data_IF_091908784553
#
_entry.id   IF_091908784553
#
_cell.length_a   1.000
_cell.length_b   1.000
_cell.length_c   1.000
_cell.angle_alpha   90.00
_cell.angle_beta   90.00
_cell.angle_gamma   90.00
#
_symmetry.space_group_name_H-M   'P 1'
#
loop_
_entity.id
_entity.type
_entity.pdbx_description
1 polymer ?
#
# COMPACT_ATOMS: atom_id res chain seq x y z
N UNK A 1 47.18 8.14 -39.68
CA UNK A 1 46.42 9.56 -39.80
C UNK A 1 45.56 8.81 -37.93
N UNK A 2 45.80 10.00 -37.19
CA UNK A 2 45.53 10.21 -35.33
C UNK A 2 44.92 11.33 -35.57
N UNK A 3 43.54 10.64 -34.61
CA UNK A 3 42.24 11.81 -34.51
C UNK A 3 42.63 12.25 -32.64
N UNK A 4 43.45 13.29 -32.52
CA UNK A 4 43.20 14.29 -30.90
C UNK A 4 42.21 14.43 -30.62
N UNK A 5 41.19 13.72 -29.73
CA UNK A 5 39.63 14.43 -29.28
C UNK A 5 40.81 15.56 -28.19
N UNK A 6 39.93 16.82 -28.74
CA UNK A 6 40.07 18.10 -27.53
C UNK A 6 38.73 18.22 -26.55
N UNK A 7 39.50 17.79 -25.10
CA UNK A 7 37.99 17.84 -24.22
C UNK A 7 38.16 19.52 -23.81
N UNK A 8 37.13 19.50 -23.66
CA UNK A 8 36.80 21.43 -23.59
C UNK A 8 35.94 21.14 -22.27
N UNK A 9 36.84 21.77 -20.92
CA UNK A 9 36.17 21.94 -19.84
C UNK A 9 35.16 23.29 -19.30
N UNK A 10 33.87 22.99 -19.36
CA UNK A 10 33.11 24.47 -18.99
C UNK A 10 33.43 24.07 -17.77
N UNK A 11 34.10 25.29 -17.24
CA UNK A 11 33.84 25.95 -15.91
C UNK A 11 32.33 26.83 -15.59
N UNK A 12 31.48 26.20 -14.81
CA UNK A 12 30.63 26.81 -14.48
C UNK A 12 30.30 27.53 -12.86
N UNK A 13 30.74 29.16 -13.09
CA UNK A 13 30.94 29.57 -11.71
C UNK A 13 29.56 29.99 -11.72
N UNK A 14 28.83 29.34 -10.13
CA UNK A 14 27.47 30.02 -9.41
C UNK A 14 27.86 30.99 -8.44
N UNK A 15 27.43 32.22 -9.16
CA UNK A 15 27.57 33.60 -8.18
C UNK A 15 26.09 33.50 -7.19
N UNK A 16 26.09 32.97 -6.19
CA UNK A 16 25.17 33.22 -5.03
C UNK A 16 25.10 34.87 -4.75
N UNK A 17 23.84 35.43 -4.86
CA UNK A 17 23.20 36.90 -4.81
C UNK A 17 21.83 36.56 -3.44
N UNK A 18 22.76 36.96 -2.36
CA UNK A 18 21.83 37.28 -0.77
C UNK A 18 20.97 38.41 -1.28
N UNK A 19 19.67 38.49 -1.41
CA UNK A 19 19.03 39.81 -0.94
C UNK A 19 18.65 39.61 0.47
N UNK A 20 18.97 40.66 1.42
CA UNK A 20 18.47 40.63 2.68
C UNK A 20 17.31 42.12 2.56
N UNK A 21 16.17 42.00 2.82
CA UNK A 21 14.95 42.84 2.76
C UNK A 21 14.41 42.79 4.41
N UNK A 22 15.12 43.47 5.06
CA UNK A 22 14.21 43.39 6.89
C UNK A 22 14.56 45.19 6.89
N UNK A 23 13.08 45.57 6.75
CA UNK A 23 12.58 46.83 7.40
C UNK A 23 11.08 47.19 7.96
N UNK A 24 11.13 47.49 9.35
CA UNK A 24 10.04 47.85 10.09
C UNK A 24 8.68 49.09 9.54
N UNK A 25 7.79 48.72 10.57
CA UNK A 25 6.85 49.75 10.93
C UNK A 25 5.56 50.23 10.24
N UNK A 26 4.96 49.98 11.01
CA UNK A 26 3.95 51.13 11.49
C UNK A 26 2.53 50.93 11.73
N UNK A 27 2.21 51.04 12.76
CA UNK A 27 0.93 50.69 13.78
C UNK A 27 0.19 51.93 13.65
N UNK A 28 -1.30 51.33 13.29
CA UNK A 28 -2.27 52.63 13.53
C UNK A 28 -3.08 51.93 14.14
N UNK A 29 -3.70 51.91 15.82
CA UNK A 29 -5.02 52.13 16.52
C UNK A 29 -6.00 52.87 15.58
N UNK A 30 -7.43 52.18 15.81
CA UNK A 30 -8.62 52.91 15.80
C UNK A 30 -9.48 51.94 16.54
N UNK A 31 -9.33 53.00 17.68
CA UNK A 31 -10.63 52.79 18.93
C UNK A 31 -12.22 53.12 18.11
N UNK A 32 -13.06 52.59 18.01
CA UNK A 32 -14.28 53.01 17.91
C UNK A 32 -15.24 52.12 18.55
N UNK A 33 -15.33 53.25 19.73
CA UNK A 33 -17.11 52.38 20.79
C UNK A 33 -17.79 52.29 19.75
N UNK A 34 -19.09 51.56 20.69
CA UNK A 34 -20.67 51.78 20.33
C UNK A 34 -21.25 50.41 20.85
N UNK A 35 -21.51 51.28 22.09
CA UNK A 35 -22.96 50.38 22.77
C UNK A 35 -23.93 50.99 22.04
N UNK A 36 -24.93 49.73 21.84
CA UNK A 36 -26.61 50.06 22.35
C UNK A 36 -26.73 48.61 22.69
N UNK A 37 -27.21 48.93 24.00
CA UNK A 37 -28.63 48.67 24.42
C UNK A 37 -29.76 48.17 24.08
N UNK A 38 -30.38 47.15 23.71
CA UNK A 38 -31.76 46.71 23.73
C UNK A 38 -32.27 45.53 24.26
N UNK A 39 -33.21 45.44 25.30
CA UNK A 39 -34.13 44.77 26.17
C UNK A 39 -34.89 43.82 24.87
N UNK A 40 -34.92 42.35 25.14
CA UNK A 40 -35.91 41.69 24.71
C UNK A 40 -36.15 40.52 25.12
N UNK A 41 -37.08 40.46 26.42
CA UNK A 41 -37.39 39.23 27.24
C UNK A 41 -37.92 38.17 26.53
N UNK A 42 -37.60 37.21 26.30
CA UNK A 42 -38.55 35.81 26.18
C UNK A 42 -38.45 34.27 26.94
N UNK A 43 -38.99 34.60 27.45
CA UNK A 43 -39.08 33.31 28.27
C UNK A 43 -39.37 31.77 27.65
N UNK A 44 -38.35 30.61 28.04
CA UNK A 44 -39.08 29.15 27.82
C UNK A 44 -37.76 28.19 28.36
N UNK A 45 -38.66 27.59 29.53
CA UNK A 45 -38.23 26.30 29.76
C UNK A 45 -36.87 25.86 29.93
N UNK A 46 -36.32 25.17 30.88
CA UNK A 46 -36.06 23.71 31.45
C UNK A 46 -36.15 22.62 30.37
N UNK A 47 -34.65 21.92 30.12
CA UNK A 47 -33.92 21.11 29.95
C UNK A 47 -32.70 20.69 30.64
N UNK A 48 -32.69 19.86 31.66
CA UNK A 48 -31.41 19.20 31.88
C UNK A 48 -30.72 18.72 31.16
N UNK A 49 -29.63 19.20 30.77
CA UNK A 49 -28.34 18.01 29.59
C UNK A 49 -27.23 17.87 30.66
N UNK A 50 -26.87 16.47 31.03
CA UNK A 50 -26.00 15.54 31.73
C UNK A 50 -24.81 16.03 31.02
N UNK A 51 -23.78 16.94 32.12
CA UNK A 51 -22.69 16.91 31.71
C UNK A 51 -21.53 15.28 31.77
N UNK A 52 -21.33 14.41 30.66
CA UNK A 52 -20.88 13.76 30.74
C UNK A 52 -19.41 13.54 29.76
N UNK A 53 -18.43 13.97 30.53
CA UNK A 53 -16.83 13.83 30.37
C UNK A 53 -16.24 12.78 29.87
N UNK A 54 -16.26 12.45 28.65
CA UNK A 54 -15.60 10.96 27.53
C UNK A 54 -14.39 11.01 27.57
N UNK A 55 -13.24 10.49 29.19
CA UNK A 55 -12.05 11.04 28.80
C UNK A 55 -11.53 9.83 27.60
N UNK A 56 -10.76 10.19 26.58
CA UNK A 56 -9.90 8.95 25.47
C UNK A 56 -8.68 8.71 26.35
N UNK A 57 -8.99 7.85 27.34
CA UNK A 57 -8.10 6.99 27.61
C UNK A 57 -7.56 5.65 26.28
N UNK A 58 -7.14 5.79 25.63
CA UNK A 58 -6.99 4.43 24.44
C UNK A 58 -5.80 3.60 25.33
N UNK A 59 -6.56 2.50 25.96
CA UNK A 59 -6.16 1.49 26.42
C UNK A 59 -5.60 0.15 25.17
N UNK A 60 -4.29 0.30 25.18
CA UNK A 60 -3.47 -0.83 24.45
C UNK A 60 -3.73 -2.11 24.96
N UNK A 61 -4.27 -2.79 23.71
CA UNK A 61 -4.61 -3.96 24.09
C UNK A 61 -3.44 -5.21 24.38
N UNK A 62 -3.17 -6.03 25.36
CA UNK A 62 -2.13 -6.85 25.40
C UNK A 62 -1.61 -8.09 24.27
N UNK A 63 -0.36 -7.89 23.73
CA UNK A 63 -0.30 -8.90 22.73
C UNK A 63 -0.63 -10.34 23.34
N UNK A 64 -1.44 -10.79 22.56
CA UNK A 64 -1.80 -12.45 23.02
C UNK A 64 -1.22 -12.85 22.03
N UNK A 65 -0.31 -13.25 21.95
CA UNK A 65 0.59 -14.79 21.51
C UNK A 65 -0.53 -15.84 21.73
N UNK A 66 -0.98 -16.48 21.02
CA UNK A 66 -1.99 -17.44 20.67
C UNK A 66 -0.36 -18.50 20.19
N UNK A 67 -0.85 -19.36 20.85
CA UNK A 67 -0.15 -21.10 21.09
C UNK A 67 -0.73 -22.21 19.78
N UNK A 68 -0.86 -22.02 18.24
CA UNK A 68 -1.46 -22.32 18.27
C UNK A 68 -0.75 -23.81 17.79
N UNK A 69 -1.12 -24.79 18.48
CA UNK A 69 -0.62 -25.99 18.51
C UNK A 69 -0.23 -26.74 16.93
N UNK A 70 1.36 -27.58 17.10
CA UNK A 70 1.37 -28.14 16.22
C UNK A 70 0.24 -29.18 14.93
N UNK A 71 -0.41 -28.04 13.95
CA UNK A 71 -1.69 -29.18 13.39
C UNK A 71 -0.68 -30.09 12.37
N UNK A 72 -0.97 -31.16 12.78
CA UNK A 72 -0.10 -32.55 12.14
C UNK A 72 -0.49 -32.76 10.72
N UNK A 73 0.39 -32.10 9.73
CA UNK A 73 0.15 -33.61 8.57
C UNK A 73 -0.64 -32.56 6.93
N UNK A 74 -0.62 -31.28 7.23
CA UNK A 74 -0.91 -30.27 5.96
C UNK A 74 0.22 -29.62 6.23
N UNK A 75 0.55 -29.57 5.07
CA UNK A 75 2.03 -28.76 4.58
C UNK A 75 1.84 -27.56 4.33
N UNK A 76 2.82 -26.80 4.87
CA UNK A 76 2.10 -25.36 4.91
C UNK A 76 2.40 -24.73 3.26
N UNK A 77 1.16 -24.33 3.04
CA UNK A 77 0.99 -23.87 1.58
C UNK A 77 2.17 -22.67 1.26
N UNK A 78 3.39 -23.00 0.74
CA UNK A 78 3.95 -22.32 0.41
C UNK A 78 3.93 -21.08 -0.56
N UNK A 79 3.08 -20.63 -0.84
CA UNK A 79 2.73 -19.61 -1.93
C UNK A 79 1.94 -18.41 -1.05
N UNK A 80 1.71 -17.27 -1.79
CA UNK A 80 1.60 -16.13 -1.47
C UNK A 80 -0.14 -16.04 -1.94
N UNK A 81 -0.93 -16.16 -0.65
CA UNK A 81 -2.43 -15.48 -1.03
C UNK A 81 -2.04 -14.11 -1.92
N UNK A 82 -3.11 -14.25 -2.96
CA UNK A 82 -2.98 -13.05 -3.98
C UNK A 82 -3.13 -11.70 -3.96
N UNK A 83 -4.60 -12.15 -3.04
CA UNK A 83 -5.08 -10.54 -2.24
C UNK A 83 -4.66 -10.30 -0.97
N UNK A 84 -2.93 -10.88 -0.79
CA UNK A 84 -2.42 -10.11 0.09
C UNK A 84 -2.38 -8.65 0.38
N UNK A 85 -2.47 -7.90 1.12
CA UNK A 85 -2.30 -6.30 1.42
C UNK A 85 -3.38 -6.15 1.98
N UNK A 86 -3.69 -4.45 2.52
CA UNK A 86 -3.81 -3.38 3.03
C UNK A 86 -5.13 -3.23 2.20
N UNK A 87 -6.52 -3.76 2.38
CA UNK A 87 -7.55 -3.01 1.50
C UNK A 87 -8.20 -2.25 2.60
N UNK A 88 -9.47 -1.41 1.69
CA UNK A 88 -10.67 -0.83 1.91
C UNK A 88 -11.96 -1.36 1.52
N UNK A 89 -12.49 -1.64 2.47
CA UNK A 89 -13.98 -2.23 3.16
C UNK A 89 -15.09 -1.45 3.26
N UNK A 90 -16.02 -0.98 1.96
CA UNK A 90 -17.07 -0.46 1.37
C UNK A 90 -16.38 1.14 1.96
N UNK A 91 -16.45 2.22 2.66
CA UNK A 91 -16.49 3.49 2.82
C UNK A 91 -15.59 3.69 3.62
N UNK A 92 -15.13 3.30 4.86
CA UNK A 92 -14.35 3.39 6.12
C UNK A 92 -13.50 2.28 6.83
N UNK A 93 -14.01 1.06 6.33
CA UNK A 93 -13.37 -0.35 7.25
C UNK A 93 -12.20 -0.50 6.33
N UNK A 94 -11.12 -0.88 6.92
CA UNK A 94 -10.30 -1.47 6.30
C UNK A 94 -9.76 -3.10 6.96
N UNK A 95 -9.19 -4.09 5.57
CA UNK A 95 -8.75 -5.19 6.60
C UNK A 95 -7.49 -5.63 5.87
N UNK A 96 -6.60 -6.49 6.88
CA UNK A 96 -5.55 -6.64 6.23
C UNK A 96 -5.75 -7.92 5.41
N UNK A 97 -5.57 -8.68 5.07
CA UNK A 97 -5.76 -9.79 4.70
C UNK A 97 -3.59 -10.52 4.09
N UNK A 98 -3.53 -11.60 4.38
CA UNK A 98 -2.67 -12.42 4.89
C UNK A 98 -2.77 -13.90 4.40
N UNK A 99 -1.52 -14.74 4.03
CA UNK A 99 -2.04 -15.72 3.97
C UNK A 99 -1.98 -16.40 5.24
N UNK A 100 -2.14 -15.86 6.89
CA UNK A 100 -2.83 -16.34 8.08
C UNK A 100 -3.64 -15.81 8.70
N UNK A 101 -3.72 -14.19 8.18
CA UNK A 101 -5.16 -13.72 8.62
C UNK A 101 -5.94 -12.76 8.21
N UNK A 102 -7.34 -13.01 7.71
CA UNK A 102 -8.18 -12.11 7.13
C UNK A 102 -9.12 -11.51 8.29
N UNK A 103 -8.51 -9.95 8.41
CA UNK A 103 -8.82 -9.51 9.40
C UNK A 103 -8.78 -9.99 10.88
N UNK A 104 -9.45 -10.42 11.81
CA UNK A 104 -9.91 -10.78 12.69
C UNK A 104 -9.72 -12.24 12.70
N UNK A 105 -9.95 -13.14 11.78
CA UNK A 105 -9.67 -14.92 11.59
C UNK A 105 -8.32 -15.47 11.07
N UNK A 106 -8.64 -16.49 11.31
CA UNK A 106 -7.12 -16.98 11.12
C UNK A 106 -7.19 -17.90 9.47
N UNK A 107 -6.54 -17.57 8.65
CA UNK A 107 -6.18 -18.38 7.53
C UNK A 107 -5.70 -19.90 8.11
N UNK A 108 -5.90 -20.73 7.64
CA UNK A 108 -5.70 -22.48 8.13
C UNK A 108 -5.33 -22.74 6.70
N UNK A 109 -6.24 -22.49 5.47
CA UNK A 109 -5.75 -23.27 4.00
C UNK A 109 -6.16 -21.75 3.20
N UNK A 110 -5.23 -21.93 2.23
CA UNK A 110 -6.05 -21.31 1.32
C UNK A 110 -5.31 -21.89 -0.42
N UNK A 111 -6.12 -21.81 -1.67
CA UNK A 111 -5.81 -22.51 -2.65
C UNK A 111 -6.61 -21.26 -4.06
N UNK A 112 -5.18 -20.89 -4.31
CA UNK A 112 -5.12 -19.66 -5.44
C UNK A 112 -5.95 -19.93 -6.49
N UNK A 113 -5.28 -21.09 -7.08
CA UNK A 113 -5.80 -21.81 -8.19
C UNK A 113 -7.54 -21.95 -8.08
N UNK A 114 -8.23 -21.53 -7.01
CA UNK A 114 -9.44 -21.75 -7.38
C UNK A 114 -10.19 -20.66 -6.56
N UNK A 115 -9.18 -18.83 -6.28
CA UNK A 115 -9.77 -18.24 -5.61
C UNK A 115 -10.10 -18.46 -4.36
N UNK A 116 -9.64 -19.64 -3.40
CA UNK A 116 -10.72 -19.75 -1.77
C UNK A 116 -9.90 -19.69 -0.52
N UNK A 117 -9.82 -19.27 -0.03
CA UNK A 117 -9.26 -19.01 1.47
C UNK A 117 -10.29 -19.92 2.88
N UNK A 118 -9.51 -20.96 3.68
CA UNK A 118 -10.34 -21.81 4.46
C UNK A 118 -9.96 -20.71 6.01
N UNK A 119 -10.93 -20.61 6.79
CA UNK A 119 -10.88 -19.50 7.87
C UNK A 119 -11.27 -20.09 8.75
N UNK A 120 -10.41 -20.05 9.89
CA UNK A 120 -11.43 -20.29 12.14
C UNK A 120 -11.40 -19.05 12.53
N UNK A 121 -11.92 -19.11 13.66
CA UNK A 121 -12.31 -18.10 14.29
C UNK A 121 -11.56 -18.17 15.10
N UNK A 122 -10.34 -17.37 15.65
CA UNK A 122 -9.40 -17.45 17.09
C UNK A 122 -10.39 -17.74 18.50
N UNK A 123 -9.90 -18.44 19.48
CA UNK A 123 -10.46 -18.77 20.22
C UNK A 123 -11.09 -17.35 21.26
N UNK A 124 -12.39 -16.85 21.37
CA UNK A 124 -12.89 -15.39 22.43
C UNK A 124 -13.04 -14.40 21.52
N UNK A 125 -13.38 -14.85 20.21
CA UNK A 125 -13.99 -13.51 19.23
C UNK A 125 -15.31 -13.53 19.48
N UNK A 126 -16.60 -12.56 20.26
CA UNK A 126 -17.75 -12.33 20.07
C UNK A 126 -18.12 -11.81 18.85
N UNK A 127 -18.79 -12.49 17.68
CA UNK A 127 -19.24 -11.69 16.24
C UNK A 127 -20.33 -11.20 17.12
N UNK A 128 -20.74 -10.27 15.95
CA UNK A 128 -22.42 -9.54 16.56
C UNK A 128 -23.36 -10.40 15.70
N UNK A 129 -24.14 -11.21 16.65
CA UNK A 129 -24.98 -12.50 16.40
C UNK A 129 -24.79 -13.22 17.63
N UNK A 130 -23.63 -13.27 18.75
CA UNK A 130 -23.34 -14.03 19.65
C UNK A 130 -22.29 -14.97 19.57
N UNK A 131 -22.10 -15.82 21.01
CA UNK A 131 -20.76 -16.58 21.20
C UNK A 131 -20.27 -17.49 20.03
N UNK A 132 -19.11 -17.43 19.04
CA UNK A 132 -18.33 -17.79 18.00
C UNK A 132 -18.19 -19.02 18.52
N UNK A 133 -18.34 -19.93 18.07
CA UNK A 133 -17.88 -21.35 18.72
C UNK A 133 -16.74 -21.53 18.09
N UNK A 134 -15.78 -22.12 19.18
CA UNK A 134 -14.44 -22.26 18.99
C UNK A 134 -14.91 -23.56 17.85
N UNK A 135 -13.67 -23.24 16.91
CA UNK A 135 -13.18 -24.76 15.59
C UNK A 135 -14.10 -24.44 14.58
N UNK A 136 -15.28 -23.60 14.64
CA UNK A 136 -15.60 -22.99 13.26
C UNK A 136 -15.26 -22.73 12.21
N UNK A 137 -15.25 -23.24 11.03
CA UNK A 137 -14.75 -22.43 9.88
C UNK A 137 -15.84 -22.09 8.90
N UNK A 138 -14.93 -21.30 8.10
CA UNK A 138 -15.41 -20.44 7.03
C UNK A 138 -14.78 -20.49 5.65
N UNK A 139 -15.29 -20.21 4.79
CA UNK A 139 -14.76 -20.48 3.02
C UNK A 139 -14.62 -19.22 2.71
N UNK A 140 -13.87 -18.19 2.25
CA UNK A 140 -14.24 -17.26 1.54
C UNK A 140 -13.34 -17.63 -0.08
N UNK A 141 -13.92 -16.84 -1.06
CA UNK A 141 -13.67 -17.17 -2.33
C UNK A 141 -13.87 -15.39 -2.99
N UNK A 142 -12.52 -15.45 -3.58
CA UNK A 142 -12.09 -14.25 -3.92
C UNK A 142 -12.48 -13.79 -5.46
N UNK A 143 -12.60 -12.71 -6.35
CA UNK A 143 -11.96 -12.21 -7.70
C UNK A 143 -10.62 -12.09 -8.22
N UNK A 144 -9.74 -12.26 -9.08
CA UNK A 144 -8.59 -11.60 -9.49
C UNK A 144 -8.55 -10.27 -9.24
N UNK A 145 -7.53 -9.74 -8.48
CA UNK A 145 -7.45 -8.23 -8.18
C UNK A 145 -7.18 -7.43 -9.80
N UNK A 146 -8.14 -7.01 -10.03
CA UNK A 146 -7.82 -5.70 -11.14
C UNK A 146 -8.07 -4.32 -10.77
N UNK A 147 -7.27 -3.31 -11.37
CA UNK A 147 -6.92 -2.21 -11.30
C UNK A 147 -6.83 -1.59 -9.53
N UNK A 148 -6.66 -2.56 -8.23
CA UNK A 148 -6.57 -2.30 -7.34
C UNK A 148 -7.90 -2.72 -6.59
N UNK A 149 -8.63 -2.92 -7.22
CA UNK A 149 -9.78 -3.84 -7.10
C UNK A 149 -10.35 -5.16 -6.80
N UNK A 150 -10.54 -6.00 -6.31
CA UNK A 150 -11.21 -6.76 -5.84
C UNK A 150 -12.29 -7.52 -4.94
N UNK A 151 -13.06 -8.64 -4.81
CA UNK A 151 -14.54 -8.97 -4.70
C UNK A 151 -13.97 -10.15 -3.50
N UNK A 152 -14.47 -10.11 -2.16
CA UNK A 152 -14.36 -11.35 -1.31
C UNK A 152 -16.27 -11.46 -0.97
N UNK A 153 -16.30 -12.97 -1.08
CA UNK A 153 -17.33 -13.39 -0.40
C UNK A 153 -17.01 -14.58 0.41
N UNK A 154 -17.98 -14.40 1.57
CA UNK A 154 -17.98 -15.56 2.36
C UNK A 154 -18.98 -16.67 1.84
N UNK A 155 -18.19 -17.93 1.27
CA UNK A 155 -19.11 -18.95 0.16
C UNK A 155 -19.71 -19.97 1.36
N UNK A 156 -18.73 -20.27 2.56
CA UNK A 156 -19.25 -21.47 3.49
C UNK A 156 -19.50 -20.61 5.00
N UNK A 157 -20.12 -21.03 5.56
CA UNK A 157 -19.94 -20.70 7.01
C UNK A 157 -20.66 -21.78 7.98
N UNK A 158 -20.06 -21.56 9.34
CA UNK A 158 -20.36 -22.61 10.33
C UNK A 158 -20.37 -24.16 10.23
N UNK A 159 -19.38 -24.54 9.20
CA UNK A 159 -18.90 -25.62 8.94
C UNK A 159 -18.02 -26.22 10.46
N UNK A 160 -18.05 -27.13 11.22
CA UNK A 160 -17.27 -27.54 12.43
C UNK A 160 -15.90 -28.90 12.17
N UNK A 161 -15.18 -28.40 11.02
CA UNK A 161 -14.48 -29.33 10.99
C UNK A 161 -13.85 -28.59 9.94
N UNK A 162 -12.72 -28.82 9.80
CA UNK A 162 -11.13 -27.85 8.67
C UNK A 162 -11.62 -28.88 7.40
N UNK A 163 -11.96 -30.40 7.73
CA UNK A 163 -12.17 -31.30 6.54
C UNK A 163 -13.23 -30.97 5.58
N UNK A 164 -14.60 -30.73 6.03
CA UNK A 164 -15.66 -29.60 5.84
C UNK A 164 -15.66 -28.47 4.92
N UNK A 165 -14.73 -27.86 5.49
CA UNK A 165 -14.19 -26.77 4.90
C UNK A 165 -13.62 -26.74 4.28
N UNK A 166 -12.76 -27.64 3.28
CA UNK A 166 -11.55 -28.30 2.26
C UNK A 166 -12.76 -28.64 1.33
N UNK A 167 -14.07 -29.35 1.53
CA UNK A 167 -15.14 -30.17 1.09
C UNK A 167 -15.87 -29.29 0.72
N UNK A 168 -15.79 -27.77 0.88
CA UNK A 168 -16.89 -26.89 0.58
C UNK A 168 -17.11 -26.99 -0.77
N UNK A 169 -17.95 -27.33 -1.57
CA UNK A 169 -18.42 -27.10 -2.80
C UNK A 169 -19.11 -26.08 -3.54
N UNK A 170 -19.58 -25.02 -2.47
CA UNK A 170 -19.85 -23.83 -2.35
C UNK A 170 -19.43 -22.49 -3.11
N UNK A 171 -19.50 -21.61 -4.11
CA UNK A 171 -18.85 -21.27 -5.41
C UNK A 171 -19.93 -19.52 -5.23
N UNK A 172 -19.10 -18.60 -5.16
CA UNK A 172 -19.85 -17.64 -5.26
C UNK A 172 -20.60 -17.40 -6.96
N UNK A 173 -21.39 -16.81 -7.56
CA UNK A 173 -21.29 -16.66 -8.81
C UNK A 173 -21.00 -14.81 -8.82
N UNK A 174 -19.85 -14.32 -9.56
CA UNK A 174 -19.33 -13.24 -10.02
C UNK A 174 -20.27 -11.90 -10.71
N UNK A 175 -21.11 -13.17 -11.71
CA UNK A 175 -22.25 -12.38 -12.49
C UNK A 175 -23.19 -11.55 -11.67
N UNK A 176 -23.46 -11.93 -10.30
CA UNK A 176 -24.09 -11.49 -9.27
C UNK A 176 -23.76 -10.84 -8.30
N UNK A 177 -23.37 -9.66 -8.58
CA UNK A 177 -22.40 -8.77 -7.04
C UNK A 177 -23.21 -8.78 -6.02
N UNK A 178 -24.72 -9.03 -6.27
CA UNK A 178 -25.75 -8.58 -4.91
C UNK A 178 -26.18 -9.53 -4.32
N UNK A 179 -26.47 -10.86 -4.77
CA UNK A 179 -26.80 -12.25 -4.61
C UNK A 179 -25.71 -13.08 -4.66
N UNK A 180 -24.85 -13.17 -5.40
CA UNK A 180 -23.69 -14.17 -5.73
C UNK A 180 -23.08 -14.34 -4.41
N UNK A 181 -23.18 -14.31 -3.45
CA UNK A 181 -22.54 -14.81 -2.38
C UNK A 181 -23.44 -15.12 -1.13
N UNK A 182 -23.60 -16.32 -1.94
CA UNK A 182 -24.58 -17.38 -0.78
C UNK A 182 -26.61 -16.27 -0.83
N UNK A 183 -26.13 -15.62 -1.73
CA UNK A 183 -27.61 -14.49 -1.69
C UNK A 183 -27.10 -13.51 -0.71
N UNK A 184 -26.17 -13.52 -0.27
CA UNK A 184 -25.52 -11.87 -0.13
C UNK A 184 -24.86 -11.25 -1.34
N UNK A 185 -24.94 -9.70 -0.67
CA UNK A 185 -23.70 -9.61 -1.71
C UNK A 185 -22.10 -9.78 -1.65
N UNK A 186 -21.49 -9.12 -2.91
CA UNK A 186 -19.97 -9.57 -2.66
C UNK A 186 -19.55 -8.23 -1.88
N UNK A 187 -18.54 -8.54 -1.22
CA UNK A 187 -17.79 -7.61 -0.48
C UNK A 187 -16.57 -7.01 -1.37
N UNK A 188 -16.45 -5.41 -1.49
CA UNK A 188 -15.43 -5.30 -2.50
C UNK A 188 -14.31 -4.51 -1.87
N UNK A 189 -13.34 -5.00 -2.16
CA UNK A 189 -11.91 -4.40 -1.16
C UNK A 189 -11.60 -3.41 -2.34
N UNK A 190 -11.18 -2.73 -2.15
CA UNK A 190 -10.65 -1.48 -2.99
C UNK A 190 -8.93 -1.19 -2.48
N UNK A 191 -8.30 -0.63 -3.15
CA UNK A 191 -6.92 0.46 -3.30
C UNK A 191 -7.18 0.91 -4.20
N UNK A 192 -6.46 2.37 -3.60
CA UNK A 192 -6.14 3.28 -4.71
C UNK A 192 -5.09 3.04 -6.04
N UNK A 193 -5.26 2.98 -7.23
CA UNK A 193 -4.48 1.83 -8.03
C UNK A 193 -3.32 2.79 -7.92
N UNK A 194 -2.53 3.48 -7.61
CA UNK A 194 -1.29 4.41 -7.10
C UNK A 194 -0.66 3.45 -6.03
N UNK A 195 -1.36 2.68 -5.57
CA UNK A 195 -0.70 1.52 -3.98
C UNK A 195 0.11 1.09 -4.77
N UNK A 196 1.07 1.29 -3.86
CA UNK A 196 2.50 0.58 -4.32
C UNK A 196 3.71 1.12 -3.75
N UNK A 197 5.24 0.64 -3.83
CA UNK A 197 6.53 1.48 -3.88
C UNK A 197 6.35 1.52 -5.39
N UNK A 198 7.05 3.32 -5.72
CA UNK A 198 7.71 3.85 -6.61
C UNK A 198 8.87 4.41 -6.63
N UNK A 199 9.84 4.41 -7.36
CA UNK A 199 11.14 5.48 -7.59
C UNK A 199 10.35 6.94 -8.00
N UNK A 200 10.38 7.68 -7.06
CA UNK A 200 9.88 9.62 -7.52
C UNK A 200 11.03 10.30 -8.72
N UNK A 201 10.17 11.14 -9.35
CA UNK A 201 11.09 11.90 -9.84
C UNK A 201 12.22 13.00 -8.61
N UNK A 202 11.45 13.03 -7.27
CA UNK A 202 11.99 14.03 -6.23
C UNK A 202 13.30 12.97 -6.18
N UNK A 203 13.28 11.64 -6.43
CA UNK A 203 14.83 10.78 -6.11
C UNK A 203 13.94 9.99 -4.90
N UNK A 204 14.35 9.31 -4.47
CA UNK A 204 14.12 8.07 -3.14
C UNK A 204 12.74 7.60 -3.79
N UNK A 205 12.38 6.58 -2.68
CA UNK A 205 10.70 5.72 -2.99
C UNK A 205 9.22 6.92 -2.09
N UNK A 206 8.57 6.59 -2.98
CA UNK A 206 7.56 6.79 -2.53
C UNK A 206 6.83 5.65 -2.25
N UNK A 207 6.26 5.38 -0.78
CA UNK A 207 5.11 4.10 -0.86
C UNK A 207 4.04 5.22 -0.56
N UNK A 208 2.98 4.48 -1.39
CA UNK A 208 1.52 4.70 -1.47
C UNK A 208 1.22 3.60 -0.62
N UNK A 209 0.08 3.72 0.04
CA UNK A 209 -1.26 2.89 0.52
C UNK A 209 -2.66 3.14 0.43
N UNK A 210 -3.27 2.40 0.51
CA UNK A 210 -4.61 2.81 0.94
C UNK A 210 -4.76 3.94 1.85
N UNK A 211 -3.75 4.27 3.08
CA UNK A 211 -3.97 5.16 3.91
C UNK A 211 -3.09 5.51 3.97
N UNK A 212 -2.03 6.00 3.06
CA UNK A 212 -0.86 7.37 3.33
C UNK A 212 -0.51 7.30 1.55
N UNK A 213 0.15 8.93 1.13
CA UNK A 213 0.89 9.02 0.46
C UNK A 213 2.37 10.54 1.12
N UNK A 214 2.71 9.58 0.51
CA UNK A 214 3.93 9.75 1.62
C UNK A 214 3.85 10.10 3.08
N UNK A 215 4.09 11.73 3.69
CA UNK A 215 3.33 11.91 4.85
C UNK A 215 1.91 12.66 5.27
N UNK A 216 1.64 12.60 4.00
CA UNK A 216 -0.01 13.26 3.97
C UNK A 216 -1.07 11.85 3.69
N UNK A 217 -2.35 12.17 4.81
CA UNK A 217 -3.37 10.98 4.76
C UNK A 217 -4.02 10.68 4.00
N UNK A 218 -4.24 9.65 3.21
CA UNK A 218 -5.66 9.37 1.96
C UNK A 218 -6.97 9.16 2.84
N UNK A 219 -7.68 9.95 2.31
CA UNK A 219 -9.08 9.98 2.70
C UNK A 219 -10.06 9.30 2.01
N UNK A 220 -9.94 9.33 1.02
CA UNK A 220 -10.89 8.63 -0.41
C UNK A 220 -10.12 9.11 -1.55
N UNK A 221 -10.42 8.08 -2.34
CA UNK A 221 -10.19 8.02 -3.69
C UNK A 221 -11.66 7.33 -4.93
N UNK A 222 -11.49 7.29 -6.01
CA UNK A 222 -12.16 7.08 -6.72
C UNK A 222 -11.59 6.93 -8.10
N UNK A 223 -11.28 5.50 -7.94
CA UNK A 223 -10.13 4.97 -9.55
C UNK A 223 -10.17 4.90 -10.73
N UNK A 224 -11.93 4.91 -11.05
CA UNK A 224 -12.82 5.36 -12.02
C UNK A 224 -12.77 6.43 -12.45
N UNK A 225 -12.57 7.50 -11.87
CA UNK A 225 -11.90 9.08 -12.21
C UNK A 225 -10.67 9.71 -11.48
N UNK A 226 -9.73 8.32 -11.51
CA UNK A 226 -8.18 9.03 -11.04
C UNK A 226 -8.15 9.77 -10.35
N UNK A 227 -8.86 9.95 -9.19
CA UNK A 227 -8.84 10.98 -7.91
C UNK A 227 -8.52 10.81 -6.47
N UNK A 228 -7.92 11.03 -6.04
CA UNK A 228 -6.96 10.90 -4.56
C UNK A 228 -7.64 11.69 -3.66
N UNK A 229 -8.28 11.97 -2.82
CA UNK A 229 -8.44 13.37 -1.23
C UNK A 229 -7.22 12.78 -0.54
N UNK A 230 -6.76 13.78 -0.31
CA UNK A 230 -5.76 13.78 0.98
C UNK A 230 -6.00 14.86 2.20
N UNK A 231 -5.28 14.53 3.32
CA UNK A 231 -5.11 15.47 4.37
C UNK A 231 -3.72 15.73 4.82
N UNK A 232 -3.17 16.92 4.92
CA UNK A 232 -1.99 17.78 5.21
C UNK A 232 -1.91 16.89 7.11
N UNK A 233 -0.90 16.31 7.50
CA UNK A 233 -1.03 16.21 8.88
C UNK A 233 -1.24 17.03 10.10
N UNK A 234 -1.17 17.23 11.17
CA UNK A 234 -1.77 18.19 11.89
C UNK A 234 -0.52 18.88 12.24
N UNK A 235 -0.18 20.32 12.24
CA UNK A 235 1.29 20.82 12.99
C UNK A 235 2.33 21.54 11.75
N UNK A 236 1.63 20.79 10.57
CA UNK A 236 2.43 21.56 9.91
C UNK A 236 2.21 22.92 9.17
N UNK A 237 2.05 23.61 10.42
CA UNK A 237 2.14 25.68 10.14
C UNK A 237 0.79 25.70 9.16
N UNK A 238 0.27 26.57 8.48
CA UNK A 238 -0.25 27.07 7.76
C UNK A 238 -1.48 25.99 6.75
N UNK A 239 -0.64 25.29 6.60
CA UNK A 239 -1.22 24.31 5.78
C UNK A 239 -1.48 22.90 6.76
N UNK A 240 -1.73 23.20 7.97
CA UNK A 240 -2.10 22.08 8.69
C UNK A 240 -3.68 21.49 8.44
N UNK A 241 -4.05 20.30 8.61
CA UNK A 241 -5.06 19.40 8.87
C UNK A 241 -6.25 19.75 7.35
N UNK A 242 -4.92 20.48 6.36
CA UNK A 242 -6.19 20.88 5.11
C UNK A 242 -6.07 20.17 4.37
N UNK A 243 -7.07 19.95 3.42
CA UNK A 243 -7.49 18.95 2.22
C UNK A 243 -6.93 18.93 1.16
N UNK A 244 -6.43 18.67 -0.13
CA UNK A 244 -5.84 18.07 -1.16
C UNK A 244 -6.54 17.40 -2.02
N UNK A 245 -6.87 18.35 -3.49
CA UNK A 245 -7.06 17.14 -4.09
C UNK A 245 -6.19 16.69 -5.61
N UNK A 246 -5.62 15.51 -5.64
CA UNK A 246 -4.89 14.88 -6.48
C UNK A 246 -5.41 14.32 -7.80
N UNK A 247 -5.08 14.71 -9.06
CA UNK A 247 -5.43 12.84 -10.11
C UNK A 247 -4.60 12.32 -10.39
N UNK A 248 -4.37 11.48 -11.23
CA UNK A 248 -3.55 10.80 -11.79
C UNK A 248 -3.54 10.10 -13.48
N UNK A 249 -2.50 9.56 -13.78
CA UNK A 249 -3.02 9.53 -15.38
C UNK A 249 -2.85 7.82 -15.26
N UNK A 250 -3.66 7.15 -15.94
CA UNK A 250 -4.05 5.63 -16.88
C UNK A 250 -2.47 5.08 -16.71
N UNK A 251 -2.00 3.84 -16.25
CA UNK A 251 -0.60 3.68 -16.24
C UNK A 251 -0.89 1.81 -16.56
N UNK A 252 -0.93 1.81 -18.00
CA UNK A 252 -0.81 0.30 -18.81
C UNK A 252 0.75 -0.73 -18.30
N UNK A 253 1.21 -0.41 -17.54
CA UNK A 253 2.46 -1.41 -16.79
C UNK A 253 3.52 -0.20 -17.06
N UNK A 254 3.71 1.09 -17.13
CA UNK A 254 4.91 2.14 -17.43
C UNK A 254 4.76 2.67 -16.37
N UNK A 255 5.09 4.04 -16.22
CA UNK A 255 5.47 4.56 -15.32
C UNK A 255 3.81 5.68 -14.62
N UNK A 256 3.37 6.28 -13.55
CA UNK A 256 2.32 6.79 -13.08
C UNK A 256 2.75 8.27 -12.94
N UNK A 257 2.01 8.93 -13.39
CA UNK A 257 1.98 10.84 -12.57
C UNK A 257 1.08 10.73 -11.97
N UNK A 258 1.35 11.99 -11.31
CA UNK A 258 0.25 12.10 -9.89
C UNK A 258 0.40 13.81 -10.06
N UNK A 259 -0.51 14.24 -10.03
CA UNK A 259 -0.52 16.04 -9.97
C UNK A 259 -1.51 16.38 -8.52
N UNK A 260 -1.28 17.02 -7.72
CA UNK A 260 -2.19 18.10 -6.68
C UNK A 260 -2.91 19.16 -7.26
N UNK A 261 -3.84 19.02 -8.03
CA UNK A 261 -4.47 20.13 -8.84
C UNK A 261 -4.97 21.35 -8.24
N UNK A 262 -5.66 20.48 -6.59
CA UNK A 262 -5.83 21.73 -5.89
C UNK A 262 -5.46 21.46 -4.25
N UNK A 263 -4.90 22.31 -3.98
CA UNK A 263 -4.47 22.38 -2.44
C UNK A 263 -4.80 23.00 -1.23
N UNK A 264 -5.08 22.71 -0.27
CA UNK A 264 -5.08 23.99 0.96
C UNK A 264 -6.50 24.23 1.61
N UNK A 265 -7.48 23.18 1.03
CA UNK A 265 -8.91 23.23 1.01
C UNK A 265 -9.52 23.28 2.75
N UNK A 266 -10.37 23.53 2.91
CA UNK A 266 -10.69 23.27 4.42
C UNK A 266 -11.49 22.64 4.84
N UNK A 267 -11.93 21.47 3.61
CA UNK A 267 -12.89 20.34 3.70
C UNK A 267 -13.10 19.26 3.09
N UNK A 268 -13.11 17.61 3.11
CA UNK A 268 -12.97 17.26 2.33
C UNK A 268 -14.33 17.08 1.13
N UNK A 269 -15.17 18.19 1.44
CA UNK A 269 -16.52 18.61 0.87
C UNK A 269 -16.04 19.47 -0.13
N UNK A 270 -14.86 20.82 0.11
CA UNK A 270 -14.23 21.86 -0.77
C UNK A 270 -13.61 21.24 -1.95
N UNK A 271 -12.42 20.08 -1.46
CA UNK A 271 -11.79 19.30 -2.37
C UNK A 271 -12.21 18.03 -3.00
N UNK A 272 -13.70 17.50 -3.04
CA UNK A 272 -14.57 17.09 -3.51
C UNK A 272 -15.22 17.89 -4.74
N UNK A 273 -15.52 19.10 -4.32
CA UNK A 273 -16.20 20.05 -5.23
C UNK A 273 -15.03 20.82 -6.25
N UNK A 274 -14.09 20.79 -6.02
CA UNK A 274 -12.84 21.11 -6.67
C UNK A 274 -13.39 20.70 -8.21
N UNK A 275 -13.26 21.48 -9.12
CA UNK A 275 -13.11 21.62 -10.70
C UNK A 275 -11.79 21.70 -11.64
N UNK A 276 -10.76 21.46 -10.53
CA UNK A 276 -9.51 22.13 -10.93
C UNK A 276 -9.13 20.47 -11.44
N UNK A 277 -8.66 20.52 -12.86
CA UNK A 277 -7.50 19.19 -13.70
C UNK A 277 -6.09 19.37 -13.66
N UNK A 278 -5.24 18.59 -14.45
CA UNK A 278 -4.38 19.07 -14.64
C UNK A 278 -4.64 18.79 -16.43
N UNK A 279 -3.48 18.89 -16.93
CA UNK A 279 -3.48 18.28 -18.52
C UNK A 279 -2.68 16.99 -18.69
N UNK A 280 -3.42 16.09 -19.19
CA UNK A 280 -2.28 14.89 -18.92
C UNK A 280 -1.92 14.29 -20.15
N UNK A 281 -1.85 15.29 -21.30
CA UNK A 281 -1.38 15.02 -22.50
C UNK A 281 0.30 14.51 -22.64
N UNK A 282 1.37 15.58 -22.06
CA UNK A 282 2.67 15.16 -22.35
C UNK A 282 2.61 15.71 -20.43
N UNK A 283 2.33 14.65 -19.97
CA UNK A 283 2.81 15.22 -18.39
C UNK A 283 4.20 14.91 -18.14
N UNK A 284 5.43 14.19 -18.59
CA UNK A 284 6.70 14.77 -18.98
C UNK A 284 6.82 15.76 -19.06
N UNK A 285 6.46 16.50 -19.77
CA UNK A 285 6.84 18.28 -19.98
C UNK A 285 6.18 19.14 -18.85
N UNK A 286 4.72 19.06 -18.77
CA UNK A 286 4.24 20.30 -17.92
C UNK A 286 1.95 19.16 -18.06
N UNK A 287 1.32 20.58 -17.44
CA UNK A 287 0.26 19.96 -17.35
C UNK A 287 -0.44 20.31 -15.85
N UNK A 288 0.38 20.25 -14.89
CA UNK A 288 -0.33 20.42 -13.10
C UNK A 288 -0.24 21.97 -13.05
N UNK A 289 -0.74 22.80 -13.20
CA UNK A 289 -1.54 23.99 -13.04
C UNK A 289 -0.44 24.86 -12.78
N UNK A 290 1.01 24.55 -13.34
CA UNK A 290 2.03 25.11 -13.22
C UNK A 290 3.31 25.26 -13.20
N UNK A 291 2.80 23.84 -12.06
CA UNK A 291 3.28 22.75 -11.38
C UNK A 291 4.45 21.71 -12.39
N UNK A 292 5.43 20.60 -11.97
CA UNK A 292 5.47 19.60 -13.26
C UNK A 292 4.66 18.16 -12.28
N UNK A 293 4.21 17.24 -12.93
CA UNK A 293 3.62 16.37 -12.56
C UNK A 293 4.66 15.71 -11.60
N UNK A 294 4.53 14.80 -10.79
CA UNK A 294 5.11 13.45 -9.60
C UNK A 294 5.27 12.55 -10.90
N UNK A 295 6.25 12.26 -11.55
CA UNK A 295 6.39 10.73 -12.11
C UNK A 295 7.01 9.78 -10.84
N UNK A 296 6.09 8.54 -11.36
CA UNK A 296 6.61 7.14 -10.53
C UNK A 296 6.84 6.10 -11.17
N UNK A 297 7.88 5.63 -11.21
CA UNK A 297 8.39 4.56 -11.65
C UNK A 297 8.60 3.39 -11.03
N UNK A 298 7.84 1.99 -11.66
CA UNK A 298 7.70 1.02 -10.71
C UNK A 298 8.96 0.40 -10.46
N UNK A 299 8.90 -0.32 -9.96
CA UNK A 299 10.03 -2.07 -10.07
C UNK A 299 10.09 -2.23 -11.15
N UNK A 300 11.51 -2.19 -12.09
CA UNK A 300 11.85 -2.41 -13.13
C UNK A 300 11.61 -4.26 -13.20
N UNK A 301 11.65 -5.22 -11.80
CA UNK A 301 11.53 -6.38 -11.66
C UNK A 301 10.11 -6.92 -11.79
N UNK A 302 9.35 -6.27 -11.75
CA UNK A 302 7.90 -6.63 -11.63
C UNK A 302 7.23 -7.64 -12.52
N UNK A 303 6.53 -8.32 -12.26
CA UNK A 303 5.82 -9.19 -12.85
C UNK A 303 5.44 -10.36 -12.00
N UNK A 304 5.15 -11.78 -13.46
CA UNK A 304 4.93 -13.04 -13.16
C UNK A 304 6.05 -14.38 -13.94
N UNK A 305 6.39 -14.66 -12.81
CA UNK A 305 7.71 -15.63 -13.03
C UNK A 305 7.88 -16.67 -12.53
N UNK A 306 8.13 -17.82 -13.22
CA UNK A 306 8.07 -19.39 -13.15
C UNK A 306 9.75 -19.36 -12.53
N UNK A 307 10.37 -20.13 -11.65
CA UNK A 307 11.60 -20.31 -10.95
C UNK A 307 12.20 -21.59 -10.78
N UNK A 308 13.67 -21.63 -10.70
CA UNK A 308 13.92 -22.25 -11.17
C UNK A 308 13.61 -24.21 -10.69
N UNK A 309 12.44 -23.77 -9.58
CA UNK A 309 11.97 -25.04 -8.80
C UNK A 309 10.59 -25.12 -9.81
N UNK A 310 10.27 -24.66 -10.58
CA UNK A 310 8.16 -24.39 -11.10
C UNK A 310 7.83 -23.85 -10.31
N UNK A 311 7.86 -23.19 -9.30
CA UNK A 311 7.29 -22.65 -8.55
C UNK A 311 7.11 -21.27 -8.97
N UNK A 312 5.64 -20.68 -9.26
CA UNK A 312 4.99 -19.45 -9.55
C UNK A 312 5.78 -18.15 -8.48
N UNK A 313 6.04 -17.03 -8.69
CA UNK A 313 6.28 -15.98 -8.00
C UNK A 313 5.87 -14.66 -8.87
N UNK A 314 5.13 -14.01 -7.83
CA UNK A 314 4.69 -12.53 -8.21
C UNK A 314 5.44 -11.86 -7.68
N UNK A 315 5.93 -10.09 -8.14
CA UNK A 315 6.86 -9.53 -8.14
C UNK A 315 5.81 -8.29 -8.72
N UNK A 316 5.56 -7.60 -7.28
CA UNK A 316 4.56 -6.82 -7.55
C UNK A 316 4.89 -5.23 -6.97
N UNK A 317 4.24 -3.84 -7.01
CA UNK A 317 4.53 -3.08 -6.62
C UNK A 317 4.67 -3.48 -4.98
N UNK A 318 3.94 -4.03 -4.39
CA UNK A 318 4.09 -4.50 -2.70
C UNK A 318 4.83 -5.60 -2.43
N UNK A 319 5.00 -6.86 -3.00
CA UNK A 319 5.86 -7.94 -2.32
C UNK A 319 6.53 -8.32 -3.86
N UNK A 320 7.33 -9.24 -3.63
CA UNK A 320 8.39 -9.79 -3.75
C UNK A 320 8.45 -11.33 -3.39
N UNK A 321 8.00 -12.11 -3.89
CA UNK A 321 7.64 -13.61 -3.07
C UNK A 321 6.73 -12.97 -1.72
N UNK A 322 7.47 -13.66 -0.82
CA UNK A 322 6.40 -13.71 0.29
C UNK A 322 6.89 -12.69 1.07
N UNK A 323 7.82 -11.88 0.53
CA UNK A 323 8.20 -10.26 1.49
C UNK A 323 7.92 -9.07 0.73
N UNK A 324 6.91 -8.41 1.91
CA UNK A 324 6.96 -6.63 1.30
C UNK A 324 8.19 -6.13 1.12
N UNK A 325 7.96 -5.46 -0.38
CA UNK A 325 9.03 -4.42 -0.50
C UNK A 325 8.46 -3.51 0.23
N UNK A 326 9.69 -2.32 0.53
CA UNK A 326 10.16 -1.58 1.01
C UNK A 326 10.80 -0.48 0.60
N UNK A 327 11.03 -0.55 -0.62
CA UNK A 327 12.16 0.24 -1.57
C UNK A 327 12.78 -0.42 -2.82
N UNK A 328 13.42 -0.06 -3.47
CA UNK A 328 14.24 -0.69 -4.62
C UNK A 328 14.82 1.01 -5.13
N UNK A 329 15.65 0.58 -6.18
CA UNK A 329 17.05 1.08 -6.89
C UNK A 329 17.06 0.22 -8.11
N UNK A 330 16.07 0.68 -9.48
CA UNK A 330 16.31 0.32 -10.54
C UNK A 330 18.10 0.59 -11.45
N UNK A 331 18.82 1.29 -11.32
CA UNK A 331 19.83 1.39 -11.76
C UNK A 331 20.63 0.89 -10.98
N UNK A 332 20.59 0.47 -10.04
CA UNK A 332 21.50 -0.63 -9.23
C UNK A 332 21.23 -2.26 -9.20
N UNK A 333 19.60 -2.04 -9.21
CA UNK A 333 19.57 -3.29 -9.35
C UNK A 333 19.20 -4.10 -8.02
N UNK A 334 19.05 -3.46 -7.31
CA UNK A 334 18.77 -3.68 -5.83
C UNK A 334 16.96 -3.11 -5.29
N UNK A 335 16.80 -4.03 -4.09
CA UNK A 335 15.28 -4.04 -3.98
C UNK A 335 15.65 -4.49 -1.68
N UNK A 336 14.53 -3.76 -1.31
CA UNK A 336 14.85 -3.86 -0.32
C UNK A 336 13.21 -4.36 0.21
N UNK A 337 13.24 -5.70 0.74
CA UNK A 337 12.22 -5.96 1.91
C UNK A 337 12.17 -6.39 3.38
N UNK A 338 10.79 -6.22 3.39
CA UNK A 338 10.86 -6.81 5.08
C UNK A 338 9.76 -7.88 5.34
N UNK A 339 10.38 -9.01 5.88
CA UNK A 339 9.39 -10.32 5.84
C UNK A 339 8.42 -10.05 6.72
N UNK A 340 7.07 -10.58 6.80
CA UNK A 340 6.26 -10.22 7.20
C UNK A 340 6.43 -10.82 9.18
N UNK A 341 5.35 -10.53 9.67
CA UNK A 341 5.40 -10.32 11.13
C UNK A 341 5.37 -11.42 11.60
N UNK A 342 4.70 -12.55 10.71
CA UNK A 342 4.67 -13.96 10.55
C UNK A 342 5.97 -14.98 10.02
N UNK A 343 6.39 -14.50 9.28
CA UNK A 343 7.41 -15.41 8.71
C UNK A 343 8.19 -16.45 9.92
N UNK A 344 7.94 -17.77 9.27
CA UNK A 344 9.38 -18.55 9.79
C UNK A 344 10.19 -18.26 10.46
N UNK A 345 11.19 -17.64 9.35
CA UNK A 345 12.46 -17.41 9.31
C UNK A 345 12.61 -15.61 9.88
N UNK A 346 13.53 -14.95 10.49
CA UNK A 346 13.39 -13.08 11.21
C UNK A 346 12.30 -12.40 10.60
N UNK A 347 11.04 -12.74 11.04
CA UNK A 347 9.86 -12.30 11.40
C UNK A 347 10.15 -10.87 11.72
N UNK A 348 9.47 -9.51 10.95
CA UNK A 348 9.66 -8.53 10.87
C UNK A 348 11.57 -7.87 10.71
N UNK A 349 12.13 -8.52 10.33
CA UNK A 349 13.44 -8.46 9.72
C UNK A 349 13.72 -7.80 8.01
N UNK A 350 14.75 -7.23 7.76
CA UNK A 350 14.91 -6.46 6.43
C UNK A 350 15.29 -7.57 5.93
N UNK A 351 15.91 -7.63 4.62
CA UNK A 351 16.31 -8.10 3.72
C UNK A 351 16.66 -7.32 2.20
N UNK A 352 18.08 -7.63 1.63
CA UNK A 352 18.09 -7.04 -0.05
C UNK A 352 18.62 -8.63 -0.59
N UNK A 353 17.76 -7.84 -1.77
CA UNK A 353 17.79 -8.63 -2.83
C UNK A 353 17.91 -7.51 -3.95
N UNK A 354 19.60 -8.20 -4.58
CA UNK A 354 20.17 -7.69 -5.99
C UNK A 354 19.63 -9.05 -7.18
N UNK A 355 19.39 -8.20 -8.35
CA UNK A 355 19.32 -8.69 -9.69
C UNK A 355 19.70 -8.08 -10.42
N UNK A 356 19.74 -9.09 -11.73
CA UNK A 356 20.26 -9.27 -13.08
C UNK A 356 19.28 -7.97 -14.21
N UNK A 357 20.12 -7.70 -15.06
CA UNK A 357 18.99 -6.76 -16.45
C UNK A 357 18.28 -8.11 -16.61
N UNK A 358 17.13 -7.74 -17.03
CA UNK A 358 16.59 -8.57 -18.07
C UNK A 358 16.65 -8.92 -19.15
N UNK A 359 16.95 -10.44 -19.73
CA UNK A 359 16.66 -10.42 -20.86
C UNK A 359 15.86 -10.34 -21.97
N UNK A 360 16.16 -10.66 -23.15
CA UNK A 360 15.20 -10.17 -24.36
C UNK A 360 13.95 -11.50 -24.39
N UNK A 361 14.57 -12.80 -23.60
CA UNK A 361 13.66 -13.82 -23.49
C UNK A 361 12.65 -13.67 -22.05
N UNK A 362 12.64 -12.33 -21.37
CA UNK A 362 12.15 -12.18 -20.19
C UNK A 362 12.50 -12.92 -19.33
N UNK A 363 13.62 -13.33 -18.96
CA UNK A 363 14.04 -14.08 -17.93
C UNK A 363 15.08 -13.12 -16.87
N UNK A 364 15.39 -13.20 -15.86
CA UNK A 364 16.52 -12.46 -15.03
C UNK A 364 16.87 -13.43 -13.85
N UNK A 365 18.09 -13.23 -13.02
CA UNK A 365 18.54 -13.34 -11.84
C UNK A 365 18.47 -12.75 -10.95
N UNK A 366 17.55 -13.29 -10.03
CA UNK A 366 17.73 -12.26 -8.34
C UNK A 366 18.57 -13.45 -7.52
N UNK A 367 18.94 -12.41 -6.42
CA UNK A 367 19.92 -13.14 -5.68
C UNK A 367 19.68 -12.38 -3.76
N UNK A 368 19.27 -13.10 -2.99
CA UNK A 368 19.47 -12.19 -1.33
C UNK A 368 19.77 -12.25 -0.55
N UNK A 369 21.05 -11.71 -0.93
CA UNK A 369 22.19 -10.99 -0.35
C UNK A 369 22.27 -11.06 1.31
N UNK A 370 21.23 -10.19 2.01
CA UNK A 370 21.16 -10.09 3.13
C UNK A 370 19.37 -11.01 3.71
N UNK A 371 19.60 -11.53 4.65
CA UNK A 371 18.36 -11.70 5.29
C UNK A 371 18.58 -11.53 7.09
N UNK A 372 17.69 -11.07 7.68
CA UNK A 372 17.61 -10.86 9.45
C UNK A 372 17.70 -9.35 9.92
N UNK A 373 18.05 -8.39 8.97
CA UNK A 373 18.37 -7.29 8.94
C UNK A 373 17.85 -6.48 10.14
N UNK A 374 17.93 -5.47 11.34
CA UNK A 374 17.14 -5.13 12.24
C UNK A 374 16.58 -4.08 11.68
N UNK A 375 16.87 -3.35 10.65
CA UNK A 375 16.34 -2.13 10.56
C UNK A 375 16.47 -1.88 8.40
N UNK A 376 15.78 -1.04 8.15
CA UNK A 376 15.89 -0.80 6.71
C UNK A 376 17.03 0.15 6.12
N UNK A 377 17.65 0.43 7.13
CA UNK A 377 18.64 1.74 6.89
C UNK A 377 19.93 0.40 6.95
N UNK A 378 20.00 -0.81 7.63
CA UNK A 378 21.05 -1.67 7.81
C UNK A 378 20.97 -2.16 6.01
N UNK A 379 19.69 -2.89 5.74
CA UNK A 379 19.43 -3.13 4.37
C UNK A 379 19.91 -2.79 3.41
N UNK A 380 19.98 -1.09 3.57
CA UNK A 380 20.49 -0.04 2.40
C UNK A 380 21.88 -0.21 2.79
N UNK A 381 22.12 0.02 3.51
CA UNK A 381 23.84 0.12 4.28
C UNK A 381 24.40 -1.24 3.56
N UNK A 382 24.08 -2.41 3.41
CA UNK A 382 24.80 -3.61 3.18
C UNK A 382 25.44 -3.75 2.02
N UNK A 383 26.55 -3.71 2.08
CA UNK A 383 28.48 -3.72 0.93
C UNK A 383 28.23 -5.07 0.77
N UNK A 384 27.76 -6.21 1.05
CA UNK A 384 27.68 -7.28 0.38
C UNK A 384 27.29 -7.53 -1.12
N UNK A 385 28.78 -8.07 -2.02
CA UNK A 385 28.59 -8.42 -2.99
C UNK A 385 28.13 -9.43 -3.66
N UNK A 386 27.57 -9.48 -5.01
CA UNK A 386 27.55 -10.57 -5.52
C UNK A 386 28.17 -10.24 -6.69
N UNK A 387 28.64 -11.49 -7.39
CA UNK A 387 29.04 -12.24 -8.89
C UNK A 387 27.71 -12.33 -9.90
N UNK A 388 27.74 -11.42 -10.52
CA UNK A 388 26.53 -12.43 -11.98
C UNK A 388 27.30 -12.13 -12.76
N UNK A 389 28.39 -12.47 -13.43
CA UNK A 389 29.34 -13.51 -13.95
C UNK A 389 28.64 -14.67 -14.82
N UNK A 390 28.34 -15.51 -13.31
CA UNK A 390 27.73 -16.85 -13.89
C UNK A 390 26.88 -17.28 -12.48
N UNK A 391 25.71 -16.76 -12.95
CA UNK A 391 24.43 -16.30 -11.99
C UNK A 391 24.19 -18.34 -11.90
N UNK A 392 24.39 -18.98 -13.09
CA UNK A 392 23.68 -20.48 -12.90
C UNK A 392 24.86 -21.17 -11.65
N UNK A 393 25.78 -20.95 -11.50
CA UNK A 393 27.04 -21.73 -10.78
C UNK A 393 27.21 -21.18 -9.87
N UNK A 394 27.81 -19.60 -8.96
CA UNK A 394 27.73 -19.17 -8.11
C UNK A 394 27.26 -17.36 -7.48
N UNK A 395 27.50 -16.98 -6.65
CA UNK A 395 28.15 -15.77 -6.69
C UNK A 395 26.85 -14.81 -6.18
N UNK A 396 25.84 -15.90 -5.45
CA UNK A 396 25.05 -15.28 -4.90
C UNK A 396 25.58 -16.09 -3.23
N UNK A 397 26.04 -15.11 -2.61
CA UNK A 397 26.23 -15.76 -1.11
C UNK A 397 27.42 -16.96 -1.12
N UNK A 398 28.18 -17.30 -2.24
CA UNK A 398 29.14 -18.80 -3.03
C UNK A 398 27.81 -19.84 -3.21
N UNK A 399 26.58 -19.16 -3.61
CA UNK A 399 25.77 -19.89 -4.24
C UNK A 399 25.10 -19.80 -5.28
N UNK A 400 24.25 -20.41 -5.78
CA UNK A 400 23.74 -20.20 -7.71
C UNK A 400 22.63 -19.09 -7.20
N UNK A 401 22.62 -18.32 -8.45
CA UNK A 401 21.41 -17.16 -8.18
C UNK A 401 19.69 -17.79 -8.66
N UNK A 402 18.88 -17.28 -7.43
CA UNK A 402 17.63 -18.18 -8.20
C UNK A 402 16.78 -17.09 -9.69
N UNK A 403 17.08 -18.43 -10.55
CA UNK A 403 16.18 -17.71 -11.88
C UNK A 403 14.81 -17.03 -11.94
N UNK A 404 14.19 -16.30 -12.93
CA UNK A 404 13.06 -15.58 -12.81
C UNK A 404 12.45 -15.88 -14.09
N UNK A 405 11.60 -16.44 -14.71
CA UNK A 405 11.49 -16.39 -16.22
C UNK A 405 9.96 -16.49 -16.28
N UNK A 406 9.69 -15.09 -16.96
CA UNK A 406 8.41 -14.52 -17.11
C UNK A 406 7.99 -15.75 -17.73
N UNK A 407 6.55 -15.67 -17.42
CA UNK A 407 4.82 -16.71 -17.66
C UNK A 407 4.33 -15.12 -18.29
N UNK A 408 3.05 -15.43 -19.46
CA UNK A 408 2.50 -15.31 -19.82
C UNK A 408 1.11 -14.96 -19.03
N UNK A 409 0.77 -13.32 -18.80
CA UNK A 409 -0.07 -13.05 -17.85
C UNK A 409 -1.59 -13.60 -18.95
N UNK A 410 -2.32 -14.58 -18.47
CA UNK A 410 -3.29 -14.94 -19.18
C UNK A 410 -4.32 -14.04 -19.46
#
# INVERSE_FOLDING_TARGET
MGHTIVILTMSVALTMGLAACGGDESSKEAKVGGQVEADVATEMDASSAIDAKVGTDSVALPDVSLDVGEFGGVTKPTEILEINGLWRIGSNAQVQLTSKRFGKVVVVHYDNANNKAYTTAPVGVSGPGGVVRQGVYSVYQWTEPTAGRARLCQVDTNLNTEEAALQSANTANEDEPQTGCNGGPWITLDTPELSGVWASSFGGNEVITALELGTVSIIEWDNDKNVLYTQNPQGIGASSSLYNRIVWTEFAAGPAWYCKVDVGLKSLDEAKASTKTADDSDPDVSGCNGFGWTKLTPLAARGSYATTGGNLTHVTSHNWDERILVGFDNDKRVAWLRNHSEADVHPNRFARMVWTPTESSGHFWACLTDDGLSDLQAAQDSEKATDDSDPTSGGCNGGPWKRYTRVATP
#
